data_IF_087116288730
#
_entry.id   IF_087116288730
#
_cell.length_a   1.000
_cell.length_b   1.000
_cell.length_c   1.000
_cell.angle_alpha   90.00
_cell.angle_beta   90.00
_cell.angle_gamma   90.00
#
_symmetry.space_group_name_H-M   'P 1'
#
loop_
_entity.id
_entity.type
_entity.pdbx_description
1 polymer ?
#
# COMPACT_ATOMS: atom_id res chain seq x y z
N UNK A 1 9.24 -31.93 -6.54
CA UNK A 1 10.02 -30.33 -6.80
C UNK A 1 9.50 -29.35 -7.08
N UNK A 2 7.96 -29.08 -7.96
CA UNK A 2 6.89 -28.08 -7.65
C UNK A 2 6.76 -27.30 -5.95
N UNK A 3 6.11 -28.15 -5.07
CA UNK A 3 5.99 -27.75 -3.65
C UNK A 3 7.58 -27.05 -3.22
N UNK A 4 8.59 -27.17 -3.43
CA UNK A 4 9.96 -26.73 -2.86
C UNK A 4 10.01 -24.92 -3.56
N UNK A 5 9.83 -25.37 -5.05
CA UNK A 5 10.11 -23.95 -5.57
C UNK A 5 8.34 -22.71 -5.21
N UNK A 6 7.70 -23.48 -5.02
CA UNK A 6 6.02 -22.35 -4.08
C UNK A 6 6.94 -21.73 -2.90
N UNK A 7 6.95 -22.99 -2.38
CA UNK A 7 7.64 -22.40 -0.79
C UNK A 7 9.32 -21.74 -0.49
N UNK A 8 10.36 -21.97 -1.52
CA UNK A 8 11.11 -20.89 -1.50
C UNK A 8 10.76 -19.22 -2.43
N UNK A 9 9.34 -19.75 -3.16
CA UNK A 9 9.16 -17.67 -3.40
C UNK A 9 8.59 -17.44 -2.87
N UNK A 10 7.47 -18.09 -1.93
CA UNK A 10 7.15 -17.43 -0.54
C UNK A 10 7.51 -17.00 -0.20
N UNK A 11 8.64 -17.89 0.35
CA UNK A 11 9.69 -17.88 1.81
C UNK A 11 10.94 -16.00 1.20
N UNK A 12 10.72 -16.23 0.20
CA UNK A 12 11.87 -15.20 -0.62
C UNK A 12 11.01 -14.11 -0.81
N UNK A 13 9.72 -13.47 -0.79
CA UNK A 13 9.45 -12.33 -1.36
C UNK A 13 9.44 -11.99 0.27
N UNK A 14 8.43 -13.16 1.34
CA UNK A 14 8.34 -12.48 2.52
C UNK A 14 9.16 -11.78 3.39
N UNK A 15 11.01 -12.54 3.07
CA UNK A 15 12.30 -11.77 3.25
C UNK A 15 11.85 -10.13 2.53
N UNK A 16 11.60 -10.63 1.81
CA UNK A 16 11.85 -9.04 0.71
C UNK A 16 11.31 -7.78 0.80
N UNK A 17 9.73 -8.24 1.14
CA UNK A 17 8.67 -7.48 1.77
C UNK A 17 9.16 -7.05 3.47
N UNK A 18 9.65 -7.62 4.15
CA UNK A 18 10.20 -7.61 5.73
C UNK A 18 11.31 -6.44 5.32
N UNK A 19 12.24 -7.05 4.64
CA UNK A 19 12.80 -6.05 4.58
C UNK A 19 12.53 -4.58 3.83
N UNK A 20 12.00 -4.45 2.82
CA UNK A 20 11.55 -3.13 2.16
C UNK A 20 10.84 -2.37 3.33
N UNK A 21 10.22 -2.93 4.12
CA UNK A 21 9.63 -1.99 5.66
C UNK A 21 10.93 -1.79 6.52
N UNK A 22 11.48 -2.91 6.96
CA UNK A 22 12.58 -2.85 8.04
C UNK A 22 13.61 -1.61 7.69
N UNK A 23 14.54 -1.70 6.56
CA UNK A 23 15.13 -0.79 6.34
C UNK A 23 14.92 0.73 6.21
N UNK A 24 13.79 0.82 5.60
CA UNK A 24 12.83 2.30 6.13
C UNK A 24 12.41 2.73 7.11
N UNK A 25 12.31 1.85 7.47
CA UNK A 25 12.13 2.31 9.60
C UNK A 25 13.15 2.19 10.31
N UNK A 26 14.16 1.29 10.41
CA UNK A 26 16.00 1.98 10.64
C UNK A 26 16.26 2.77 10.60
N UNK A 27 15.78 3.40 9.26
CA UNK A 27 16.47 4.90 8.86
C UNK A 27 15.54 6.15 9.20
N UNK A 28 14.65 5.99 9.59
CA UNK A 28 13.88 7.01 9.89
C UNK A 28 14.02 7.54 10.90
N UNK A 29 14.02 7.39 12.05
CA UNK A 29 14.78 7.60 12.99
C UNK A 29 15.60 8.59 13.10
N UNK A 30 16.65 7.69 12.37
CA UNK A 30 17.88 9.08 12.09
C UNK A 30 17.37 10.31 11.25
N UNK A 31 16.85 9.87 9.64
CA UNK A 31 17.10 10.99 8.83
C UNK A 31 15.88 12.00 9.37
N UNK A 32 14.78 11.75 9.95
CA UNK A 32 13.96 12.89 10.25
C UNK A 32 14.69 13.69 11.88
N UNK A 33 15.39 13.25 12.63
CA UNK A 33 15.88 13.97 13.39
C UNK A 33 16.77 14.65 12.67
N UNK A 34 17.39 14.35 11.59
CA UNK A 34 18.74 15.19 11.05
C UNK A 34 18.01 16.37 10.03
N UNK A 35 17.16 15.62 9.24
CA UNK A 35 16.47 17.13 8.20
C UNK A 35 15.91 17.87 8.73
N UNK A 36 14.61 16.99 10.22
CA UNK A 36 13.33 18.08 10.89
C UNK A 36 12.40 17.63 9.70
N UNK A 37 11.19 18.59 10.42
CA UNK A 37 10.05 18.27 9.66
C UNK A 37 9.46 18.33 8.32
N UNK A 38 10.57 19.92 7.80
CA UNK A 38 10.10 20.16 6.39
C UNK A 38 11.14 19.56 5.75
N UNK A 39 12.31 18.98 5.90
CA UNK A 39 12.95 18.26 4.85
C UNK A 39 11.84 17.12 4.65
N UNK A 40 11.08 16.43 5.71
CA UNK A 40 10.83 15.45 6.04
C UNK A 40 9.05 15.52 5.07
N UNK A 41 8.41 16.62 4.77
CA UNK A 41 7.86 17.30 3.98
C UNK A 41 7.63 16.99 3.24
N UNK A 42 9.09 17.62 2.32
CA UNK A 42 9.51 17.70 0.98
C UNK A 42 9.30 16.23 0.76
N UNK A 43 9.92 15.43 1.09
CA UNK A 43 10.30 14.29 0.75
C UNK A 43 9.13 13.56 0.56
N UNK A 44 8.46 13.57 1.47
CA UNK A 44 6.82 12.89 1.87
C UNK A 44 5.87 13.47 0.92
N UNK A 45 5.92 14.63 0.60
CA UNK A 45 5.20 15.13 -0.59
C UNK A 45 5.12 15.15 -1.78
N UNK A 46 6.54 14.82 -1.81
CA UNK A 46 7.29 14.71 -3.19
C UNK A 46 7.13 13.04 -4.12
N UNK A 47 7.04 12.24 -2.72
CA UNK A 47 6.86 10.88 -2.98
C UNK A 47 5.70 10.73 -3.15
N UNK A 48 4.46 11.20 -2.49
CA UNK A 48 3.36 10.90 -2.65
C UNK A 48 2.74 11.55 -4.25
N UNK A 49 3.68 12.69 -4.14
CA UNK A 49 2.78 13.18 -5.76
C UNK A 49 3.45 12.20 -6.77
N UNK A 50 4.84 11.79 -6.67
CA UNK A 50 5.33 11.06 -7.50
C UNK A 50 4.97 9.96 -7.94
N UNK A 51 4.19 8.88 -6.64
CA UNK A 51 2.98 7.77 -6.85
C UNK A 51 2.48 8.02 -7.35
N UNK A 52 1.96 8.73 -7.81
CA UNK A 52 0.33 8.91 -8.84
C UNK A 52 1.23 8.25 -10.09
N UNK A 53 2.15 9.22 -10.87
CA UNK A 53 2.79 8.54 -11.85
C UNK A 53 3.37 6.88 -11.92
N UNK A 54 3.88 6.54 -11.02
CA UNK A 54 4.27 5.18 -10.53
C UNK A 54 3.01 4.73 -10.65
N UNK A 55 2.29 4.57 -10.57
CA UNK A 55 0.56 3.93 -10.67
C UNK A 55 0.24 4.07 -11.46
N UNK A 56 0.46 5.30 -12.52
CA UNK A 56 -0.22 5.17 -13.94
C UNK A 56 0.72 4.54 -15.21
N UNK A 57 2.04 4.84 -14.68
CA UNK A 57 2.99 3.59 -15.76
C UNK A 57 2.59 1.94 -15.44
N UNK A 58 2.99 2.12 -14.22
CA UNK A 58 2.65 0.58 -13.80
C UNK A 58 1.54 -0.11 -13.84
N UNK A 59 0.69 0.59 -14.25
CA UNK A 59 -0.90 0.47 -14.54
C UNK A 59 -1.49 -0.32 -13.71
N UNK A 60 -1.14 -1.64 -14.31
CA UNK A 60 -1.73 -2.94 -13.43
C UNK A 60 -0.82 -4.32 -13.86
N UNK A 61 -0.21 -4.05 -15.46
CA UNK A 61 0.61 -4.99 -15.65
C UNK A 61 1.69 -5.92 -15.30
N UNK A 62 2.09 -5.67 -14.04
CA UNK A 62 2.33 -6.50 -12.92
C UNK A 62 1.56 -7.93 -12.81
N UNK A 63 0.28 -7.19 -12.26
CA UNK A 63 -0.80 -8.43 -12.68
C UNK A 63 -1.06 -8.92 -14.12
N UNK A 64 -1.99 -8.53 -14.67
CA UNK A 64 -1.82 -8.94 -16.24
C UNK A 64 -1.08 -9.55 -16.71
N UNK A 65 0.29 -9.16 -17.24
CA UNK A 65 0.85 -9.48 -17.63
C UNK A 65 1.93 -10.70 -17.11
N UNK A 66 1.66 -11.00 -15.48
CA UNK A 66 1.93 -11.89 -15.08
C UNK A 66 1.03 -13.39 -15.27
N UNK A 67 0.16 -13.22 -15.70
CA UNK A 67 -0.88 -13.82 -15.74
C UNK A 67 -1.10 -14.40 -17.10
N UNK A 68 -1.05 -13.48 -17.99
CA UNK A 68 -0.81 -13.85 -19.46
C UNK A 68 0.54 -14.36 -19.89
N UNK A 69 1.55 -14.34 -19.36
CA UNK A 69 2.93 -15.01 -19.87
C UNK A 69 2.65 -16.01 -18.68
N UNK A 70 2.49 -16.64 -17.34
CA UNK A 70 2.36 -17.42 -16.89
C UNK A 70 1.48 -18.81 -17.24
N UNK A 71 0.36 -17.90 -17.99
CA UNK A 71 -0.32 -19.59 -18.58
C UNK A 71 -0.03 -19.55 -20.23
N UNK A 72 0.63 -18.86 -20.87
CA UNK A 72 0.84 -19.62 -22.02
C UNK A 72 2.91 -19.94 -22.27
N UNK A 73 3.39 -19.69 -21.19
CA UNK A 73 4.71 -20.36 -20.75
C UNK A 73 5.21 -21.10 -21.92
N UNK A 74 4.72 -21.51 -22.38
CA UNK A 74 5.66 -23.01 -23.62
C UNK A 74 5.41 -21.82 -25.01
N UNK A 75 4.42 -21.01 -25.15
CA UNK A 75 4.42 -20.27 -26.30
C UNK A 75 5.30 -19.40 -26.16
N UNK A 76 6.46 -19.64 -27.07
CA UNK A 76 7.29 -18.69 -26.77
C UNK A 76 7.17 -17.29 -27.72
N UNK A 77 6.39 -17.21 -29.04
CA UNK A 77 5.57 -16.10 -29.49
C UNK A 77 4.88 -15.29 -28.77
N UNK A 78 4.14 -15.80 -28.66
CA UNK A 78 2.91 -15.27 -27.42
C UNK A 78 3.61 -14.73 -26.67
N UNK A 79 4.45 -15.10 -25.41
CA UNK A 79 5.63 -14.95 -24.65
C UNK A 79 6.32 -13.72 -24.72
N UNK A 80 6.61 -13.09 -25.96
CA UNK A 80 7.22 -12.38 -26.56
C UNK A 80 6.67 -11.51 -26.90
N UNK A 81 5.34 -11.48 -27.50
CA UNK A 81 4.22 -10.98 -28.01
C UNK A 81 3.70 -9.82 -26.64
N UNK A 82 3.30 -10.83 -25.35
CA UNK A 82 3.11 -10.37 -24.23
C UNK A 82 4.29 -8.97 -23.50
N UNK A 83 4.91 -9.76 -23.36
CA UNK A 83 6.47 -9.21 -22.74
C UNK A 83 6.82 -7.66 -23.51
N UNK A 84 6.79 -7.87 -25.09
CA UNK A 84 6.65 -6.31 -25.87
C UNK A 84 5.35 -5.39 -25.92
N UNK A 85 4.11 -5.94 -25.45
CA UNK A 85 3.25 -4.98 -25.04
C UNK A 85 3.34 -4.42 -23.98
N UNK A 86 3.17 -5.28 -22.74
CA UNK A 86 3.81 -4.83 -21.67
C UNK A 86 4.53 -3.44 -21.61
N UNK A 87 6.07 -3.82 -22.26
CA UNK A 87 7.42 -2.93 -22.04
C UNK A 87 6.61 -1.57 -23.15
N UNK A 88 6.28 -1.92 -24.33
CA UNK A 88 5.68 -0.65 -24.98
C UNK A 88 4.37 0.03 -23.84
N UNK A 89 3.60 -0.55 -23.46
CA UNK A 89 2.40 0.43 -23.19
C UNK A 89 3.59 1.10 -21.83
N UNK A 90 3.96 0.99 -21.20
CA UNK A 90 4.49 1.37 -19.59
C UNK A 90 5.56 2.51 -20.65
N UNK A 91 6.31 2.22 -21.64
CA UNK A 91 6.63 3.33 -22.61
C UNK A 91 6.01 4.63 -22.87
N UNK A 92 5.11 4.26 -23.52
CA UNK A 92 4.04 5.08 -23.82
C UNK A 92 3.24 5.87 -22.42
N UNK A 93 3.05 5.32 -21.39
CA UNK A 93 2.54 5.91 -20.19
C UNK A 93 3.52 6.99 -19.39
N UNK A 94 5.03 6.84 -19.34
CA UNK A 94 5.65 7.05 -18.85
C UNK A 94 5.70 8.50 -19.54
N UNK A 95 5.99 7.89 -21.28
CA UNK A 95 5.83 9.68 -21.92
C UNK A 95 4.87 10.56 -21.84
N UNK A 96 3.56 9.80 -21.73
CA UNK A 96 2.83 11.04 -21.37
C UNK A 96 2.46 11.19 -19.66
N UNK A 97 3.15 10.30 -18.75
CA UNK A 97 3.49 11.02 -17.70
C UNK A 97 4.88 12.14 -17.50
N UNK A 98 5.86 12.35 -18.54
CA UNK A 98 6.76 12.95 -18.45
C UNK A 98 5.92 14.67 -18.86
N UNK A 99 5.42 14.57 -20.07
CA UNK A 99 4.45 15.97 -20.21
C UNK A 99 3.93 16.45 -19.16
N UNK A 100 3.18 15.43 -18.73
CA UNK A 100 1.74 15.87 -17.27
C UNK A 100 2.79 16.05 -16.31
N UNK A 101 3.87 15.67 -15.93
CA UNK A 101 4.43 16.20 -14.82
C UNK A 101 5.67 17.50 -15.47
N UNK A 102 5.93 17.85 -16.49
CA UNK A 102 6.38 18.96 -16.92
C UNK A 102 4.88 19.79 -16.80
N UNK A 103 4.13 19.59 -17.13
CA UNK A 103 2.66 20.74 -17.38
C UNK A 103 2.39 21.08 -15.95
N UNK A 104 2.66 20.28 -14.42
CA UNK A 104 2.44 20.27 -13.15
C UNK A 104 3.67 21.04 -12.52
N UNK A 105 5.02 20.79 -12.87
CA UNK A 105 5.46 22.02 -12.59
C UNK A 105 5.30 23.35 -12.80
N UNK A 106 4.85 24.28 -13.98
CA UNK A 106 4.45 25.05 -14.15
C UNK A 106 2.87 25.52 -12.89
N UNK A 107 2.22 24.66 -12.75
CA UNK A 107 0.87 25.04 -11.95
C UNK A 107 0.98 24.63 -10.80
N UNK A 108 2.12 23.67 -9.87
CA UNK A 108 2.12 23.21 -8.62
C UNK A 108 3.03 23.97 -8.02
N UNK A 109 1.93 25.26 -6.80
CA UNK A 109 2.60 26.37 -5.95
C UNK A 109 3.72 25.32 -4.94
N UNK A 110 3.06 24.38 -4.50
CA UNK A 110 3.71 23.34 -3.29
C UNK A 110 5.02 22.44 -3.95
N UNK A 111 5.37 21.91 -5.04
CA UNK A 111 6.40 21.78 -6.36
C UNK A 111 7.33 22.53 -6.16
N UNK A 112 7.17 23.94 -5.68
CA UNK A 112 8.28 25.14 -5.97
C UNK A 112 9.21 25.45 -5.16
N UNK A 113 8.68 24.70 -4.15
CA UNK A 113 9.41 25.06 -2.89
C UNK A 113 10.76 24.21 -2.42
N UNK A 114 10.65 22.65 -3.04
CA UNK A 114 11.70 22.01 -3.84
C UNK A 114 11.57 21.11 -5.06
N UNK A 115 11.35 21.82 -6.25
CA UNK A 115 11.41 21.20 -7.39
C UNK A 115 12.28 19.73 -7.71
N UNK A 116 13.75 19.92 -7.49
CA UNK A 116 14.86 18.93 -7.20
C UNK A 116 14.69 17.39 -6.74
N UNK A 117 13.66 17.57 -5.51
CA UNK A 117 13.60 16.17 -5.34
C UNK A 117 12.70 15.59 -5.91
N UNK A 118 11.86 16.52 -6.63
CA UNK A 118 10.24 15.73 -7.25
C UNK A 118 10.92 15.46 -8.66
N UNK A 119 12.24 16.44 -9.16
CA UNK A 119 12.35 16.02 -10.47
C UNK A 119 13.61 14.75 -10.33
N UNK A 120 14.17 14.86 -9.19
CA UNK A 120 14.73 13.29 -8.97
C UNK A 120 14.29 12.35 -8.69
N UNK A 121 13.06 12.10 -8.44
CA UNK A 121 12.25 10.76 -7.87
C UNK A 121 11.37 10.77 -9.46
N UNK A 122 11.15 11.90 -10.22
CA UNK A 122 10.66 11.53 -11.63
C UNK A 122 11.42 10.69 -12.32
N UNK A 123 12.73 11.12 -12.74
CA UNK A 123 13.83 10.31 -13.58
C UNK A 123 13.63 9.18 -12.72
N UNK A 124 13.42 8.83 -11.68
CA UNK A 124 13.57 7.44 -11.23
C UNK A 124 12.40 6.24 -11.71
N UNK A 125 11.34 7.11 -12.10
CA UNK A 125 10.65 6.53 -12.67
C UNK A 125 11.21 5.85 -14.32
N UNK A 126 11.49 6.18 -15.05
CA UNK A 126 12.63 5.39 -15.87
C UNK A 126 12.68 3.86 -15.52
N UNK A 127 13.14 3.21 -14.12
CA UNK A 127 12.78 2.14 -13.14
C UNK A 127 11.56 1.54 -13.19
N UNK A 128 10.67 1.66 -12.98
CA UNK A 128 9.38 0.90 -13.12
C UNK A 128 8.72 1.02 -14.87
N UNK A 129 9.67 1.46 -16.05
CA UNK A 129 8.99 0.76 -17.09
C UNK A 129 9.79 -0.50 -17.51
N UNK A 130 11.13 -0.39 -16.79
CA UNK A 130 12.11 -1.50 -16.81
C UNK A 130 11.49 -3.00 -16.00
N UNK A 131 10.80 -2.35 -14.65
CA UNK A 131 10.61 -3.15 -13.76
C UNK A 131 10.35 -4.56 -14.20
N UNK A 132 11.38 -5.76 -13.60
CA UNK A 132 11.29 -6.96 -14.11
C UNK A 132 10.11 -7.92 -13.12
N UNK A 133 9.72 -6.87 -12.18
CA UNK A 133 8.71 -8.11 -11.44
C UNK A 133 7.63 -8.99 -12.46
N UNK A 134 6.99 -8.75 -12.84
CA UNK A 134 6.09 -9.43 -13.86
C UNK A 134 6.74 -10.57 -14.51
N UNK A 135 8.05 -10.60 -15.07
CA UNK A 135 8.50 -11.71 -15.71
C UNK A 135 8.99 -12.96 -14.35
N UNK A 136 9.62 -12.19 -13.76
CA UNK A 136 10.45 -13.20 -12.61
C UNK A 136 8.86 -13.37 -11.71
N UNK A 137 7.60 -13.32 -11.56
CA UNK A 137 6.61 -13.72 -11.39
C UNK A 137 6.11 -14.98 -12.38
N UNK A 138 6.51 -14.68 -13.64
CA UNK A 138 5.74 -15.03 -14.25
C UNK A 138 6.47 -16.61 -14.74
N UNK A 139 7.51 -16.47 -14.42
CA UNK A 139 8.48 -17.61 -14.43
C UNK A 139 8.84 -18.34 -13.37
N UNK A 140 7.76 -17.79 -11.87
CA UNK A 140 8.34 -18.47 -10.77
C UNK A 140 9.77 -18.60 -10.01
N UNK A 141 10.69 -17.45 -10.78
CA UNK A 141 12.03 -17.01 -9.99
C UNK A 141 12.23 -15.48 -9.08
N UNK A 142 11.70 -15.43 -8.20
CA UNK A 142 11.94 -14.59 -7.45
C UNK A 142 13.02 -15.16 -6.39
N UNK A 143 13.55 -15.59 -6.06
CA UNK A 143 14.76 -15.89 -5.73
C UNK A 143 15.82 -14.58 -5.99
N UNK A 144 16.20 -14.62 -7.03
CA UNK A 144 17.07 -13.64 -7.93
C UNK A 144 16.46 -12.27 -7.37
N UNK A 145 15.80 -12.09 -8.00
CA UNK A 145 15.10 -10.75 -7.49
C UNK A 145 14.60 -10.13 -5.91
N UNK A 146 14.23 -11.39 -5.28
CA UNK A 146 14.37 -10.60 -3.65
C UNK A 146 15.91 -10.65 -3.20
N UNK A 147 16.58 -11.39 -3.54
CA UNK A 147 17.94 -11.29 -3.13
C UNK A 147 18.64 -10.07 -3.56
N UNK A 148 18.23 -9.47 -4.79
CA UNK A 148 18.92 -8.38 -5.30
C UNK A 148 18.39 -7.24 -4.71
N UNK A 149 16.74 -6.76 -4.34
CA UNK A 149 16.30 -6.06 -3.40
C UNK A 149 16.80 -5.39 -2.26
N UNK A 150 17.03 -7.01 -1.46
CA UNK A 150 17.34 -6.76 -0.57
C UNK A 150 18.94 -6.05 -0.02
N UNK A 151 19.43 -6.53 -1.07
CA UNK A 151 21.06 -5.96 -1.28
C UNK A 151 20.60 -4.60 -1.47
N UNK A 152 20.42 -4.18 -1.92
CA UNK A 152 19.67 -2.83 -2.71
C UNK A 152 19.11 -1.81 -1.11
N UNK A 153 18.27 -2.06 -0.43
CA UNK A 153 18.29 -2.09 0.77
C UNK A 153 19.14 -1.51 1.49
N UNK A 154 19.78 -3.01 1.89
CA UNK A 154 20.71 -2.77 3.04
C UNK A 154 21.94 -1.71 2.33
N UNK A 155 22.58 -1.15 1.17
CA UNK A 155 22.86 -0.60 0.67
C UNK A 155 22.79 0.91 0.78
N UNK A 156 21.37 1.26 0.59
CA UNK A 156 20.94 2.21 0.43
C UNK A 156 20.80 2.65 1.80
N UNK A 157 20.76 1.91 2.68
CA UNK A 157 20.11 2.39 4.27
C UNK A 157 21.77 2.99 4.78
N UNK A 158 22.96 1.89 4.12
CA UNK A 158 24.64 2.31 4.72
C UNK A 158 24.47 3.51 4.08
N UNK A 159 24.12 4.12 2.66
CA UNK A 159 24.65 5.30 1.98
C UNK A 159 23.54 6.17 2.75
N UNK A 160 22.39 6.23 3.37
CA UNK A 160 21.44 7.10 3.94
C UNK A 160 22.53 7.28 5.37
N UNK A 161 23.27 6.88 5.90
CA UNK A 161 23.70 7.14 7.68
C UNK A 161 24.98 7.65 6.94
N UNK A 162 26.05 7.39 6.03
CA UNK A 162 26.85 8.10 5.31
C UNK A 162 26.90 9.89 5.24
N UNK A 163 25.87 10.13 4.27
CA UNK A 163 25.80 11.09 3.27
C UNK A 163 24.80 11.86 3.82
N UNK A 164 23.74 10.92 4.81
CA UNK A 164 22.72 12.25 5.02
C UNK A 164 23.26 13.01 6.82
N UNK A 165 23.98 14.10 6.95
CA UNK A 165 24.24 14.77 8.12
C UNK A 165 24.14 15.75 8.67
N UNK A 166 23.24 16.36 7.17
CA UNK A 166 22.75 18.04 7.65
C UNK A 166 21.07 18.30 7.00
N UNK A 167 20.88 19.02 7.60
CA UNK A 167 19.19 19.19 7.36
C UNK A 167 18.92 19.60 5.58
N UNK A 168 20.42 20.27 4.90
CA UNK A 168 19.97 20.47 3.45
C UNK A 168 20.82 18.88 2.33
N UNK A 169 20.75 17.96 3.19
CA UNK A 169 21.26 16.42 2.69
C UNK A 169 19.96 15.68 2.44
N UNK A 170 18.93 16.40 2.85
CA UNK A 170 17.23 15.64 2.28
C UNK A 170 17.63 15.36 0.80
N UNK A 171 17.98 15.62 -0.03
CA UNK A 171 17.81 15.19 -1.87
C UNK A 171 18.87 13.95 -2.06
N UNK A 172 19.57 13.53 -0.98
CA UNK A 172 20.38 12.55 -0.91
C UNK A 172 19.31 10.94 -0.84
N UNK A 173 18.21 10.86 -0.34
CA UNK A 173 17.50 9.91 0.31
C UNK A 173 17.12 9.88 -0.94
N UNK A 174 16.21 10.38 -1.96
CA UNK A 174 15.73 9.96 -3.15
C UNK A 174 16.51 9.58 -4.21
N UNK A 175 18.07 10.27 -4.32
CA UNK A 175 18.94 10.49 -5.41
C UNK A 175 19.57 8.99 -4.87
N UNK A 176 20.07 8.26 -4.19
CA UNK A 176 20.56 6.87 -4.42
C UNK A 176 19.34 6.04 -4.38
N UNK A 177 17.87 6.00 -3.90
CA UNK A 177 17.15 4.89 -3.95
C UNK A 177 16.88 5.51 -5.74
N UNK A 178 16.78 6.19 -6.09
CA UNK A 178 16.45 6.67 -7.59
C UNK A 178 17.72 5.95 -8.54
N UNK A 179 18.71 5.98 -8.00
CA UNK A 179 20.17 5.50 -9.03
C UNK A 179 19.51 4.06 -8.42
N UNK A 180 19.78 3.47 -7.17
CA UNK A 180 20.01 2.45 -7.46
C UNK A 180 18.78 1.49 -8.15
N UNK A 181 17.48 2.36 -8.10
CA UNK A 181 16.18 1.53 -8.56
C UNK A 181 17.07 1.18 -10.17
N UNK A 182 16.88 2.18 -11.24
CA UNK A 182 17.63 2.61 -12.30
C UNK A 182 18.09 1.71 -12.62
N UNK A 183 19.90 1.35 -12.15
CA UNK A 183 20.88 0.56 -12.19
C UNK A 183 20.12 -1.11 -11.87
N UNK A 184 19.74 -1.20 -10.97
CA UNK A 184 18.81 -2.91 -10.69
C UNK A 184 17.83 -2.89 -11.65
N UNK A 185 17.26 -2.29 -11.55
CA UNK A 185 15.94 -2.73 -12.77
C UNK A 185 16.10 -2.99 -14.27
N UNK A 186 17.02 -2.19 -14.46
CA UNK A 186 17.88 -2.50 -15.38
C UNK A 186 18.53 -3.80 -15.88
N UNK A 187 19.42 -3.83 -15.29
CA UNK A 187 20.06 -5.15 -14.48
C UNK A 187 19.27 -6.44 -14.79
N UNK A 188 18.41 -6.68 -13.74
CA UNK A 188 17.60 -7.07 -13.64
C UNK A 188 16.80 -7.89 -15.10
N UNK A 189 16.00 -6.59 -15.45
CA UNK A 189 15.57 -6.90 -16.74
C UNK A 189 16.52 -7.50 -17.75
N UNK A 190 17.77 -6.86 -18.02
CA UNK A 190 18.48 -7.17 -18.69
C UNK A 190 18.84 -8.75 -18.19
N UNK A 191 19.09 -9.35 -17.39
CA UNK A 191 19.70 -10.65 -16.95
C UNK A 191 17.93 -11.38 -17.53
N UNK A 192 16.66 -11.10 -17.25
CA UNK A 192 15.89 -11.68 -17.20
C UNK A 192 15.58 -12.26 -19.11
N UNK A 193 15.48 -10.87 -19.45
CA UNK A 193 15.97 -11.13 -21.39
C UNK A 193 16.53 -12.10 -21.65
N UNK A 194 17.43 -12.14 -21.22
CA UNK A 194 18.79 -13.25 -21.11
C UNK A 194 18.39 -14.62 -20.82
N UNK A 195 18.32 -14.61 -19.70
CA UNK A 195 17.98 -15.91 -19.25
C UNK A 195 16.30 -16.48 -19.45
N UNK A 196 15.91 -15.84 -20.19
CA UNK A 196 14.22 -16.50 -20.72
C UNK A 196 13.98 -16.40 -21.95
N UNK A 197 14.95 -15.80 -22.92
CA UNK A 197 15.27 -15.64 -24.15
C UNK A 197 14.59 -14.90 -25.34
N UNK A 198 13.98 -13.85 -24.18
CA UNK A 198 12.89 -12.59 -24.49
C UNK A 198 13.18 -11.82 -25.47
N UNK A 199 12.26 -11.79 -26.31
CA UNK A 199 12.66 -10.76 -27.81
C UNK A 199 11.95 -9.81 -27.55
N UNK A 200 12.30 -8.36 -27.33
CA UNK A 200 11.54 -7.15 -28.18
C UNK A 200 10.57 -7.75 -29.55
N UNK A 201 9.41 -7.68 -29.64
CA UNK A 201 9.10 -7.65 -31.12
C UNK A 201 7.98 -6.26 -31.29
N UNK A 202 8.11 -5.73 -32.51
CA UNK A 202 7.54 -4.34 -32.79
C UNK A 202 6.01 -4.42 -32.63
N UNK A 203 5.09 -3.83 -31.90
CA UNK A 203 3.96 -3.99 -31.68
C UNK A 203 3.01 -2.82 -32.22
N UNK A 204 2.02 -2.93 -33.04
CA UNK A 204 1.40 -2.18 -33.33
C UNK A 204 0.53 -1.30 -32.33
N UNK A 205 0.14 -0.02 -32.42
CA UNK A 205 -0.45 0.79 -31.56
C UNK A 205 -1.64 0.25 -31.01
N UNK A 206 -2.14 0.26 -32.23
CA UNK A 206 -3.82 -0.67 -31.66
C UNK A 206 -3.60 -1.69 -30.51
N UNK A 207 -2.91 -2.77 -30.44
CA UNK A 207 -2.48 -3.74 -29.73
C UNK A 207 -1.96 -3.21 -28.09
N UNK A 208 -0.91 -2.33 -28.36
CA UNK A 208 -0.74 -1.50 -26.72
C UNK A 208 -1.79 -1.00 -26.30
N UNK A 209 -2.74 0.01 -26.73
CA UNK A 209 -3.82 0.76 -26.55
C UNK A 209 -4.64 -0.82 -25.96
N UNK A 210 -4.68 -1.38 -26.69
CA UNK A 210 -5.45 -2.63 -26.45
C UNK A 210 -5.55 -3.24 -24.61
N UNK A 211 -4.16 -3.45 -24.52
CA UNK A 211 -3.63 -3.51 -23.39
C UNK A 211 -4.22 -2.85 -21.84
N UNK A 212 -3.79 -1.95 -22.18
CA UNK A 212 -3.90 -0.87 -22.16
C UNK A 212 -5.28 -0.89 -21.40
N UNK A 213 -6.58 -0.72 -22.23
CA UNK A 213 -8.02 -0.12 -22.41
C UNK A 213 -8.18 -1.89 -21.95
N UNK A 214 -7.53 -2.76 -21.73
CA UNK A 214 -8.60 -4.40 -21.32
C UNK A 214 -8.04 -4.12 -19.56
N UNK A 215 -7.24 -3.61 -19.22
CA UNK A 215 -6.50 -3.42 -17.58
C UNK A 215 -7.32 -2.26 -17.33
N UNK A 216 -8.17 -1.70 -17.80
CA UNK A 216 -8.03 -0.56 -17.31
C UNK A 216 -9.41 -0.32 -15.77
N UNK A 217 -9.72 -1.69 -15.51
CA UNK A 217 -10.49 -1.81 -14.52
C UNK A 217 -9.73 -1.76 -13.19
N UNK A 218 -8.28 -3.05 -13.38
CA UNK A 218 -8.05 -2.98 -12.60
C UNK A 218 -7.16 -1.80 -12.28
N UNK A 219 -7.01 -0.96 -12.76
CA UNK A 219 -5.79 0.41 -12.70
C UNK A 219 -6.84 1.37 -11.87
N UNK A 220 -8.58 1.78 -12.42
CA UNK A 220 -8.85 2.39 -11.49
C UNK A 220 -9.21 2.51 -10.02
N UNK A 221 -8.91 0.57 -10.04
CA UNK A 221 -9.74 -0.27 -8.68
C UNK A 221 -7.94 0.32 -7.69
N UNK A 222 -6.85 0.59 -8.64
CA UNK A 222 -5.50 0.83 -7.63
C UNK A 222 -5.48 2.27 -7.05
N UNK A 223 -6.14 2.72 -8.30
CA UNK A 223 -6.43 4.37 -7.86
C UNK A 223 -7.30 5.05 -7.11
N UNK A 224 -8.20 4.17 -6.79
CA UNK A 224 -9.42 4.11 -5.40
C UNK A 224 -8.80 4.18 -4.42
N UNK A 225 -8.09 2.74 -4.18
CA UNK A 225 -7.02 2.67 -3.35
C UNK A 225 -6.34 3.39 -2.74
N UNK A 226 -4.94 4.54 -3.79
CA UNK A 226 -4.61 5.25 -3.44
C UNK A 226 -5.63 6.81 -2.71
N UNK A 227 -6.36 7.27 -3.29
CA UNK A 227 -7.16 7.73 -2.92
C UNK A 227 -7.30 8.15 -1.05
N UNK A 228 -7.61 6.55 -0.22
CA UNK A 228 -7.73 7.04 0.83
C UNK A 228 -6.17 7.32 1.31
N UNK A 229 -4.71 6.96 0.82
CA UNK A 229 -3.58 6.73 1.18
C UNK A 229 -2.63 8.28 0.89
N UNK A 230 -2.65 8.41 -0.23
CA UNK A 230 -1.54 9.08 -0.80
C UNK A 230 -2.22 10.40 -0.94
N UNK A 231 -3.75 10.66 -1.48
CA UNK A 231 -4.16 11.86 -2.14
C UNK A 231 -4.50 12.95 -0.81
N UNK A 232 -4.70 12.61 0.21
CA UNK A 232 -4.42 13.54 1.70
C UNK A 232 -3.22 14.16 1.77
N UNK A 233 -2.15 13.60 1.61
CA UNK A 233 -1.02 14.28 1.54
C UNK A 233 -0.91 15.25 0.13
N UNK A 234 -1.10 14.92 -0.79
CA UNK A 234 -1.35 16.19 -2.40
C UNK A 234 -2.24 17.21 -1.95
N UNK A 235 -3.58 16.69 -1.12
CA UNK A 235 -4.48 17.87 -0.81
C UNK A 235 -4.03 18.92 -0.37
N UNK A 236 -3.28 18.39 1.13
CA UNK A 236 -3.11 19.20 2.27
C UNK A 236 -1.59 20.06 1.79
N UNK A 237 -1.11 19.70 0.43
CA UNK A 237 0.58 20.43 -0.07
C UNK A 237 -0.30 21.52 -0.85
N UNK A 238 -1.71 21.69 -1.32
CA UNK A 238 -2.69 23.25 -1.45
C UNK A 238 -2.83 24.20 -0.79
N UNK A 239 -2.96 23.60 0.82
CA UNK A 239 -3.24 24.52 1.70
C UNK A 239 -2.30 24.93 3.13
N UNK A 240 -1.25 24.11 3.14
CA UNK A 240 -0.33 24.12 4.25
C UNK A 240 1.02 23.81 4.09
N UNK A 241 1.83 24.09 5.00
CA UNK A 241 3.24 24.40 4.96
C UNK A 241 3.83 23.05 4.53
N UNK A 242 5.39 22.73 4.30
CA UNK A 242 5.71 21.63 3.62
C UNK A 242 5.92 21.19 5.27
N UNK A 243 6.56 22.09 6.72
CA UNK A 243 6.46 21.72 7.91
C UNK A 243 5.27 21.12 8.09
N UNK A 244 4.39 21.85 8.05
CA UNK A 244 3.10 20.96 8.69
C UNK A 244 2.51 19.77 7.70
N UNK A 245 3.27 19.28 6.15
CA UNK A 245 2.90 18.06 5.70
C UNK A 245 3.79 16.86 6.72
N UNK A 246 5.14 17.58 6.83
CA UNK A 246 5.92 16.53 7.53
C UNK A 246 5.36 16.05 8.88
N UNK A 247 4.85 17.06 9.71
CA UNK A 247 4.06 16.42 11.06
C UNK A 247 3.01 15.54 10.38
N UNK A 248 2.14 15.80 9.50
CA UNK A 248 0.92 14.69 9.27
C UNK A 248 1.59 13.37 8.59
N UNK A 249 2.47 13.40 7.82
CA UNK A 249 3.28 12.76 7.22
C UNK A 249 3.61 11.76 8.19
N UNK A 250 5.07 12.02 9.23
CA UNK A 250 4.97 11.31 10.31
C UNK A 250 4.18 10.66 10.88
N UNK A 251 2.91 10.66 11.23
CA UNK A 251 2.02 10.36 12.07
C UNK A 251 1.51 9.44 11.27
N UNK A 252 1.26 9.71 9.82
CA UNK A 252 0.59 8.58 8.79
C UNK A 252 1.48 7.20 8.55
N UNK A 253 2.86 7.76 8.59
CA UNK A 253 3.43 7.17 8.10
C UNK A 253 3.94 5.84 9.55
N UNK A 254 3.60 6.39 10.73
CA UNK A 254 3.77 6.01 11.54
C UNK A 254 2.70 4.73 12.17
N UNK A 255 1.45 4.95 11.93
CA UNK A 255 0.18 4.55 11.88
C UNK A 255 0.10 3.31 10.90
N UNK A 256 1.14 3.71 9.36
CA UNK A 256 0.76 2.77 8.36
C UNK A 256 1.67 1.34 8.92
N UNK A 257 2.88 1.86 9.40
CA UNK A 257 3.82 0.69 10.25
C UNK A 257 2.95 -0.16 11.05
N UNK A 258 2.00 0.57 12.11
CA UNK A 258 1.18 -0.81 12.67
C UNK A 258 -0.11 -1.06 12.34
N UNK A 259 -0.46 -0.83 11.24
CA UNK A 259 -1.58 -1.48 10.47
C UNK A 259 -0.76 -2.83 9.75
N UNK A 260 0.38 -2.32 9.42
CA UNK A 260 1.26 -3.29 8.11
C UNK A 260 1.78 -4.67 9.42
N UNK A 261 2.00 -4.10 10.53
CA UNK A 261 2.19 -5.16 11.96
C UNK A 261 1.38 -6.48 12.28
N UNK A 262 0.37 -5.25 12.63
CA UNK A 262 -0.50 -5.84 12.96
C UNK A 262 -2.23 -6.09 12.64
N UNK A 263 -2.55 -5.28 12.25
CA UNK A 263 -3.41 -5.72 10.66
C UNK A 263 -3.45 -6.65 9.66
N UNK A 264 -2.71 -6.38 8.67
CA UNK A 264 -2.54 -7.36 7.60
C UNK A 264 -2.37 -8.84 7.72
N UNK A 265 -1.61 -9.21 8.75
CA UNK A 265 -1.22 -10.29 9.41
C UNK A 265 -2.86 -11.16 9.25
N UNK A 266 -3.10 -10.60 10.59
CA UNK A 266 -4.15 -10.99 11.35
C UNK A 266 -5.50 -11.55 10.10
N UNK A 267 -5.77 -10.36 9.41
CA UNK A 267 -6.79 -10.44 8.25
C UNK A 267 -6.34 -11.39 7.21
N UNK A 268 -5.11 -11.46 7.09
CA UNK A 268 -4.86 -12.52 5.86
C UNK A 268 -4.72 -13.72 6.67
N UNK A 269 -4.62 -13.60 7.91
CA UNK A 269 -4.92 -15.26 8.18
C UNK A 269 -6.19 -15.54 8.56
N UNK A 270 -7.21 -14.97 9.27
CA UNK A 270 -9.04 -15.13 9.53
C UNK A 270 -9.57 -15.12 7.70
N UNK A 271 -8.97 -15.13 6.89
CA UNK A 271 -9.67 -14.69 5.76
C UNK A 271 -10.17 -16.29 5.15
N UNK A 272 -8.96 -17.20 4.91
CA UNK A 272 -9.46 -18.14 4.54
C UNK A 272 -10.05 -19.09 5.89
N UNK A 273 -9.77 -18.67 6.69
CA UNK A 273 -10.93 -19.74 7.98
C UNK A 273 -12.14 -19.33 7.81
N UNK A 274 -12.25 -18.36 7.78
CA UNK A 274 -13.71 -17.75 7.64
C UNK A 274 -14.12 -18.25 6.10
N UNK A 275 -13.55 -18.31 5.16
CA UNK A 275 -13.77 -18.53 3.52
C UNK A 275 -13.95 -19.87 3.53
N UNK A 276 -13.49 -20.95 4.24
CA UNK A 276 -13.24 -22.16 4.48
C UNK A 276 -15.11 -22.93 4.73
N UNK A 277 -15.33 -21.79 6.26
CA UNK A 277 -16.13 -22.08 6.74
C UNK A 277 -17.53 -21.98 6.37
N UNK A 278 -17.49 -20.70 4.94
CA UNK A 278 -18.38 -20.72 4.20
C UNK A 278 -18.71 -21.82 3.51
N UNK A 279 -17.74 -22.61 2.95
CA UNK A 279 -17.72 -23.30 1.87
C UNK A 279 -18.68 -24.83 2.75
N UNK A 280 -19.22 -24.74 3.52
CA UNK A 280 -19.19 -25.74 4.04
C UNK A 280 -21.10 -25.71 4.21
N UNK A 281 -21.45 -24.04 5.16
CA UNK A 281 -22.35 -24.08 5.09
C UNK A 281 -22.68 -22.19 5.59
N UNK A 282 -23.66 -21.49 4.60
CA UNK A 282 -23.86 -20.18 5.20
C UNK A 282 -24.02 -20.17 6.88
N UNK A 283 -24.96 -21.15 7.47
CA UNK A 283 -24.71 -21.41 9.15
C UNK A 283 -23.37 -21.01 9.50
N UNK A 284 -22.62 -22.13 9.70
CA UNK A 284 -21.23 -22.46 9.94
C UNK A 284 -20.38 -21.43 9.13
N UNK A 285 -20.45 -20.73 7.86
CA UNK A 285 -19.60 -19.90 8.11
C UNK A 285 -19.77 -18.30 8.89
N UNK A 286 -21.26 -17.79 9.32
CA UNK A 286 -21.94 -16.99 10.04
C UNK A 286 -21.66 -17.17 11.36
N UNK A 287 -21.25 -18.45 12.24
CA UNK A 287 -21.43 -18.86 13.88
C UNK A 287 -19.86 -18.30 14.02
N UNK A 288 -18.61 -19.07 12.59
CA UNK A 288 -17.27 -18.57 12.97
C UNK A 288 -17.48 -17.08 12.26
N UNK A 289 -18.03 -16.06 11.74
CA UNK A 289 -18.07 -15.09 12.14
C UNK A 289 -18.28 -14.47 13.35
N UNK A 290 -19.17 -14.80 13.96
CA UNK A 290 -19.94 -14.18 15.15
C UNK A 290 -18.78 -14.09 16.25
N UNK A 291 -18.17 -15.66 16.04
CA UNK A 291 -17.26 -15.89 17.50
C UNK A 291 -15.62 -14.89 16.89
N UNK A 292 -15.30 -14.65 15.94
CA UNK A 292 -14.02 -13.95 15.45
C UNK A 292 -14.26 -12.75 15.36
N UNK A 293 -15.59 -11.90 15.74
CA UNK A 293 -15.81 -10.56 15.60
C UNK A 293 -15.57 -9.87 17.31
N UNK A 294 -15.86 -10.80 18.17
CA UNK A 294 -15.64 -9.90 19.54
C UNK A 294 -14.08 -10.00 19.05
N UNK A 295 -13.33 -10.68 18.83
CA UNK A 295 -11.83 -10.77 18.75
C UNK A 295 -11.16 -10.07 18.13
N UNK A 296 -11.53 -9.64 17.12
CA UNK A 296 -11.10 -8.46 16.42
C UNK A 296 -10.86 -6.81 16.74
N UNK A 297 -11.99 -6.96 17.60
CA UNK A 297 -12.92 -6.08 17.85
C UNK A 297 -12.10 -4.96 19.21
N UNK A 298 -11.99 -6.23 20.41
CA UNK A 298 -11.15 -5.91 21.13
C UNK A 298 -9.58 -6.03 20.76
N UNK A 299 -8.69 -6.68 19.85
CA UNK A 299 -7.47 -6.59 19.05
C UNK A 299 -6.90 -5.15 18.88
N UNK A 300 -8.06 -4.66 18.07
CA UNK A 300 -7.94 -3.25 17.45
C UNK A 300 -8.43 -2.03 18.31
N UNK A 301 -9.44 -2.10 19.06
CA UNK A 301 -9.70 -1.57 20.12
C UNK A 301 -8.66 -1.39 20.93
N UNK A 302 -7.41 -2.57 21.64
CA UNK A 302 -6.44 -2.45 22.60
C UNK A 302 -4.99 -1.52 21.73
N UNK A 303 -5.00 -1.93 20.32
CA UNK A 303 -3.98 -1.41 19.69
C UNK A 303 -4.22 -0.01 19.59
N UNK A 304 -5.78 0.22 18.95
CA UNK A 304 -5.92 1.79 19.03
C UNK A 304 -5.77 2.90 20.50
N UNK A 305 -5.71 1.86 21.66
CA UNK A 305 -5.66 2.51 22.79
C UNK A 305 -4.04 2.80 23.46
N UNK A 306 -3.31 1.92 23.23
CA UNK A 306 -2.09 1.19 22.79
C UNK A 306 -1.10 2.73 22.26
N UNK A 307 -1.63 3.13 20.79
CA UNK A 307 -1.34 4.14 20.02
C UNK A 307 -1.62 5.38 20.87
N UNK A 308 -2.98 5.94 21.42
CA UNK A 308 -3.23 6.81 21.95
C UNK A 308 -2.09 7.21 22.93
N UNK A 309 -2.09 6.35 23.65
CA UNK A 309 -1.33 6.71 25.17
C UNK A 309 -0.27 6.25 24.68
N UNK A 310 0.43 5.32 24.42
CA UNK A 310 1.98 5.93 24.09
C UNK A 310 2.67 6.38 22.40
N UNK A 311 1.38 7.71 22.29
CA UNK A 311 2.20 8.46 20.60
C UNK A 311 2.82 9.59 21.45
N UNK A 312 3.18 10.16 22.50
CA UNK A 312 4.30 11.24 23.13
C UNK A 312 5.40 10.02 22.83
N UNK A 313 5.86 9.09 23.74
CA UNK A 313 6.78 8.12 23.83
C UNK A 313 7.62 7.80 22.56
N UNK A 314 6.74 7.26 21.44
CA UNK A 314 6.58 6.85 20.45
C UNK A 314 7.61 7.87 19.39
N UNK A 315 6.66 8.93 19.05
CA UNK A 315 6.80 9.81 18.77
C UNK A 315 8.37 10.52 18.42
N UNK A 316 8.30 10.91 20.59
CA UNK A 316 9.69 11.60 20.71
C UNK A 316 11.20 10.77 20.61
N UNK A 317 10.46 9.72 20.79
CA UNK A 317 11.54 8.53 20.77
C UNK A 317 12.32 8.23 19.76
N UNK A 318 11.24 7.94 18.34
CA UNK A 318 11.39 7.64 17.25
C UNK A 318 11.85 8.80 16.19
N UNK A 319 11.34 9.98 16.14
CA UNK A 319 11.84 11.46 15.53
C UNK A 319 12.30 12.68 16.65
N UNK A 320 12.01 12.20 17.55
CA UNK A 320 12.63 13.41 18.13
C UNK A 320 11.38 14.82 18.46
N UNK A 321 12.00 15.87 19.48
CA UNK A 321 11.28 16.67 19.57
C UNK A 321 10.99 17.64 18.88
N UNK A 322 11.10 17.45 17.43
CA UNK A 322 10.91 18.77 16.78
C UNK A 322 9.63 18.23 16.08
N UNK A 323 9.06 16.76 16.44
CA UNK A 323 7.77 16.67 15.73
C UNK A 323 6.78 16.57 16.62
N UNK A 324 6.44 16.90 17.79
CA UNK A 324 5.77 17.23 19.25
C UNK A 324 4.26 17.43 18.81
N UNK A 325 4.20 18.45 17.53
CA UNK A 325 2.43 17.99 16.59
C UNK A 325 2.12 17.16 16.46
N UNK A 326 2.70 16.26 15.49
CA UNK A 326 2.96 14.56 15.09
C UNK A 326 2.21 13.73 16.26
N UNK A 327 2.71 14.23 17.66
CA UNK A 327 2.11 13.30 18.69
C UNK A 327 0.20 13.61 18.69
N UNK A 328 -0.34 14.75 18.48
CA UNK A 328 -1.41 15.53 18.41
C UNK A 328 -1.84 15.20 17.21
N UNK A 329 -1.46 14.61 15.69
CA UNK A 329 -1.91 14.36 14.92
C UNK A 329 -2.49 13.03 15.00
N UNK A 330 -1.35 12.24 15.89
CA UNK A 330 -1.39 10.51 15.97
C UNK A 330 -2.44 9.95 16.64
N UNK A 331 -2.50 11.38 17.93
CA UNK A 331 -3.44 10.87 19.20
C UNK A 331 -4.81 10.89 18.28
N UNK A 332 -5.18 12.20 17.37
CA UNK A 332 -6.36 12.19 16.65
C UNK A 332 -6.95 10.78 16.18
N UNK A 333 -6.16 10.43 14.93
CA UNK A 333 -6.02 9.35 14.21
C UNK A 333 -5.63 7.29 14.37
N UNK A 334 -5.32 7.79 16.46
CA UNK A 334 -5.03 6.48 17.00
C UNK A 334 -6.48 5.93 17.10
N UNK A 335 -7.80 5.81 16.49
CA UNK A 335 -8.76 5.01 16.41
C UNK A 335 -9.14 4.22 14.94
N UNK A 336 -7.80 4.55 13.99
CA UNK A 336 -7.89 4.42 12.57
C UNK A 336 -7.74 2.90 12.37
N UNK A 337 -6.61 1.99 13.76
CA UNK A 337 -6.73 0.70 13.11
C UNK A 337 -8.11 0.01 13.81
N UNK A 338 -8.43 0.61 14.81
CA UNK A 338 -10.25 -0.02 14.90
C UNK A 338 -11.01 0.39 13.68
N UNK A 339 -11.12 1.06 13.49
CA UNK A 339 -12.37 1.58 12.25
C UNK A 339 -12.05 0.61 11.07
N UNK A 340 -10.63 1.12 10.43
CA UNK A 340 -9.85 -0.51 9.67
C UNK A 340 -10.55 -1.29 9.65
N UNK A 341 -10.07 -2.16 10.91
CA UNK A 341 -10.58 -3.76 11.75
C UNK A 341 -11.76 -3.64 10.93
N UNK A 342 -12.50 -2.97 11.81
CA UNK A 342 -14.40 -2.95 11.26
C UNK A 342 -14.56 -3.15 9.91
N UNK A 343 -14.43 -2.12 9.28
CA UNK A 343 -14.67 -1.91 7.83
C UNK A 343 -13.58 -2.97 7.03
N UNK A 344 -12.51 -3.84 7.39
CA UNK A 344 -12.23 -5.34 6.75
C UNK A 344 -13.15 -6.13 7.31
N UNK A 345 -13.38 -6.37 8.45
CA UNK A 345 -14.18 -7.23 9.44
C UNK A 345 -15.81 -7.37 8.14
N UNK A 346 -16.34 -6.26 8.27
CA UNK A 346 -17.73 -6.29 7.72
C UNK A 346 -17.47 -6.33 6.12
N UNK A 347 -16.71 -5.67 5.19
CA UNK A 347 -16.07 -5.86 4.06
C UNK A 347 -15.76 -6.97 3.72
N UNK A 348 -14.56 -7.19 3.71
CA UNK A 348 -13.69 -8.39 3.22
C UNK A 348 -14.28 -9.45 3.97
N UNK A 349 -14.03 -10.04 5.63
CA UNK A 349 -14.51 -10.93 5.48
C UNK A 349 -15.93 -11.35 5.56
N UNK A 350 -16.71 -10.54 5.40
CA UNK A 350 -18.42 -11.05 5.91
C UNK A 350 -18.77 -10.89 4.84
N UNK A 351 -18.92 -9.47 3.64
CA UNK A 351 -19.87 -8.95 2.83
C UNK A 351 -19.26 -9.94 1.45
N UNK A 352 -17.75 -10.11 0.92
CA UNK A 352 -17.12 -11.22 0.22
C UNK A 352 -17.42 -12.56 0.37
N UNK A 353 -17.16 -13.05 1.38
CA UNK A 353 -18.20 -14.42 1.62
C UNK A 353 -19.22 -15.13 1.38
N UNK A 354 -19.84 -13.52 1.39
CA UNK A 354 -21.74 -14.06 1.15
C UNK A 354 -21.67 -13.73 -0.30
N UNK A 355 -20.38 -13.67 -1.15
CA UNK A 355 -20.90 -13.47 -2.49
C UNK A 355 -21.38 -12.00 -2.83
N UNK A 356 -21.52 -10.68 -2.19
CA UNK A 356 -21.82 -9.66 -2.50
C UNK A 356 -20.57 -8.28 -2.63
N UNK A 357 -19.73 -8.91 -3.91
CA UNK A 357 -18.34 -8.16 -4.38
C UNK A 357 -19.18 -6.50 -4.81
N UNK A 358 -20.01 -6.70 -5.93
CA UNK A 358 -20.34 -5.54 -6.43
C UNK A 358 -20.96 -4.62 -5.19
N UNK A 359 -21.50 -4.81 -4.27
CA UNK A 359 -21.94 -3.93 -3.35
C UNK A 359 -20.79 -3.58 -2.30
N UNK A 360 -20.08 -4.62 -2.02
CA UNK A 360 -18.85 -3.61 -1.21
C UNK A 360 -18.03 -2.57 -2.09
N UNK A 361 -17.90 -3.18 -3.34
CA UNK A 361 -17.04 -1.98 -4.11
C UNK A 361 -17.82 -1.01 -4.30
N UNK A 362 -19.43 -0.88 -4.57
CA UNK A 362 -19.87 0.43 -4.72
C UNK A 362 -19.65 1.02 -3.20
N UNK A 363 -19.90 0.55 -2.23
CA UNK A 363 -19.97 1.21 -1.02
C UNK A 363 -18.73 1.55 -0.86
N UNK A 364 -17.47 0.88 -1.17
CA UNK A 364 -16.44 1.67 -1.17
C UNK A 364 -15.48 2.81 -1.88
N UNK A 365 -16.06 2.91 -3.35
CA UNK A 365 -16.20 3.92 -4.60
C UNK A 365 -16.68 5.26 -3.72
N UNK A 366 -17.85 4.97 -3.40
CA UNK A 366 -18.69 6.20 -2.88
C UNK A 366 -17.98 6.79 -1.70
N UNK A 367 -17.84 6.32 -0.53
CA UNK A 367 -16.60 6.36 0.51
C UNK A 367 -15.57 6.89 0.06
N UNK A 368 -15.28 6.37 -1.04
CA UNK A 368 -13.68 7.14 -1.15
C UNK A 368 -14.32 8.63 -2.11
N UNK A 369 -15.28 9.07 -2.63
CA UNK A 369 -15.47 10.06 -3.31
C UNK A 369 -16.00 10.90 -2.31
N UNK A 370 -16.96 10.80 -1.46
CA UNK A 370 -17.36 11.41 -0.60
C UNK A 370 -16.26 12.02 0.30
N UNK A 371 -15.09 10.89 0.61
CA UNK A 371 -14.21 11.32 1.45
C UNK A 371 -13.10 12.15 0.25
N UNK A 372 -13.00 12.10 -0.23
CA UNK A 372 -12.10 12.98 -1.75
C UNK A 372 -12.80 14.38 -1.44
N UNK A 373 -13.84 14.41 -1.75
CA UNK A 373 -14.64 16.21 -1.88
C UNK A 373 -14.39 16.65 -0.61
N UNK A 374 -14.85 15.87 0.66
CA UNK A 374 -14.50 16.33 2.23
C UNK A 374 -13.47 16.18 2.80
N UNK A 375 -12.30 15.52 2.08
CA UNK A 375 -11.04 16.10 2.33
C UNK A 375 -10.54 17.69 2.01
N UNK A 376 -10.88 17.90 0.66
CA UNK A 376 -10.21 19.06 0.14
C UNK A 376 -11.22 20.37 0.99
N UNK A 377 -12.16 20.59 1.34
CA UNK A 377 -13.42 21.44 2.12
C UNK A 377 -12.76 21.43 3.83
N UNK A 378 -12.35 19.98 4.44
CA UNK A 378 -11.98 20.08 5.19
C UNK A 378 -10.29 20.72 6.13
N UNK A 379 -9.74 20.32 4.94
CA UNK A 379 -8.04 20.30 4.60
C UNK A 379 -8.06 22.14 4.35
N UNK A 380 -8.68 22.47 3.32
CA UNK A 380 -8.77 23.84 3.63
C UNK A 380 -8.84 24.49 4.60
N UNK A 381 -9.96 24.19 5.50
CA UNK A 381 -10.85 25.02 6.62
C UNK A 381 -9.83 24.41 7.83
N UNK A 382 -9.34 23.29 8.33
CA UNK A 382 -8.76 23.05 9.36
C UNK A 382 -7.25 22.35 9.34
N UNK A 383 -6.59 22.30 8.06
CA UNK A 383 -5.48 22.28 7.53
C UNK A 383 -5.14 20.41 7.42
N UNK A 384 -4.00 20.17 8.52
CA UNK A 384 -3.69 18.53 8.66
C UNK A 384 -5.10 17.77 9.62
N UNK A 385 -5.31 18.39 10.23
CA UNK A 385 -6.51 17.91 11.20
C UNK A 385 -7.87 17.45 10.58
N UNK A 386 -8.16 18.58 9.26
CA UNK A 386 -9.40 18.10 8.74
C UNK A 386 -9.02 17.12 8.00
N UNK A 387 -7.16 16.68 7.02
CA UNK A 387 -7.07 15.49 6.73
C UNK A 387 -6.94 14.30 7.91
N UNK A 388 -6.67 14.65 8.67
CA UNK A 388 -7.10 13.36 10.19
C UNK A 388 -8.47 12.65 9.93
N UNK A 389 -8.85 13.94 10.21
CA UNK A 389 -10.35 13.18 10.71
C UNK A 389 -10.99 13.13 9.32
N UNK A 390 -11.25 13.21 8.17
CA UNK A 390 -11.34 12.80 7.03
C UNK A 390 -11.42 11.28 7.08
N UNK A 391 -10.02 10.54 7.15
CA UNK A 391 -9.89 9.42 7.35
C UNK A 391 -10.78 8.56 8.66
N UNK A 392 -10.54 9.09 9.32
CA UNK A 392 -11.83 7.96 10.48
C UNK A 392 -13.45 8.50 9.67
N UNK A 393 -13.63 9.42 9.35
CA UNK A 393 -14.95 9.37 8.44
C UNK A 393 -15.12 8.77 7.30
N UNK A 394 -14.40 8.72 6.78
CA UNK A 394 -14.07 7.42 5.42
C UNK A 394 -14.59 6.25 6.19
N UNK A 395 -13.57 5.95 7.10
CA UNK A 395 -14.09 4.33 7.55
C UNK A 395 -15.22 4.25 8.19
N UNK A 396 -15.41 5.21 9.18
CA UNK A 396 -16.77 5.64 9.81
C UNK A 396 -18.11 5.22 9.05
N UNK A 397 -18.32 5.78 7.75
CA UNK A 397 -19.15 6.34 7.00
C UNK A 397 -19.40 4.53 6.10
N UNK A 398 -17.88 4.07 5.84
CA UNK A 398 -18.13 2.78 5.29
C UNK A 398 -18.64 1.93 6.56
N UNK A 399 -18.18 2.12 7.68
CA UNK A 399 -19.09 0.85 8.54
C UNK A 399 -20.30 1.13 8.17
N UNK A 400 -21.15 2.25 8.92
CA UNK A 400 -22.49 2.47 9.06
C UNK A 400 -23.03 1.90 7.89
N UNK A 401 -22.54 2.18 6.20
CA UNK A 401 -23.29 1.81 5.28
C UNK A 401 -23.23 -0.02 4.85
N UNK A 402 -21.32 -0.71 5.56
CA UNK A 402 -21.90 -1.87 5.65
C UNK A 402 -22.86 -2.60 6.41
N UNK A 403 -22.89 -1.85 7.53
CA UNK A 403 -24.45 -2.01 8.52
C UNK A 403 -25.62 -2.23 8.13
N UNK A 404 -25.53 -0.75 7.33
CA UNK A 404 -26.91 -0.45 6.88
C UNK A 404 -27.43 -1.80 6.12
N UNK A 405 -26.80 -2.38 5.25
CA UNK A 405 -26.80 -3.20 3.61
C UNK A 405 -27.06 -4.73 4.84
N UNK A 406 -26.06 -5.27 5.30
CA UNK A 406 -26.48 -6.04 6.31
C UNK A 406 -27.45 -6.50 7.05
N UNK A 407 -27.92 -5.14 7.53
CA UNK A 407 -28.97 -5.15 8.06
C UNK A 407 -30.46 -5.90 7.29
N UNK A 408 -30.14 -4.98 6.22
CA UNK A 408 -31.32 -5.06 5.08
C UNK A 408 -31.04 -6.43 4.41
N UNK A 409 -29.91 -7.32 4.62
CA UNK A 409 -30.10 -8.62 3.66
C UNK A 409 -30.12 -9.90 4.80
N UNK A 410 -30.57 -9.00 6.10
CA UNK A 410 -30.68 -9.92 7.38
C UNK A 410 -30.02 -10.84 7.62
N UNK A 411 -28.63 -10.24 7.65
CA UNK A 411 -27.38 -10.99 7.92
C UNK A 411 -26.81 -10.45 9.48
N UNK A 412 -27.05 -11.61 10.45
CA UNK A 412 -26.27 -10.99 11.88
C UNK A 412 -25.18 -11.54 12.55
N UNK A 413 -24.67 -10.35 12.28
CA UNK A 413 -22.59 -11.23 12.46
C UNK A 413 -22.66 -10.73 14.50
N UNK A 414 -23.83 -10.46 14.95
CA UNK A 414 -23.27 -10.00 16.47
C UNK A 414 -23.94 -11.40 17.36
N UNK A 415 -23.23 -11.31 18.21
CA UNK A 415 -23.94 -12.30 19.39
C UNK A 415 -23.60 -11.74 20.85
N UNK A 416 -23.73 -11.49 21.46
CA UNK A 416 -23.17 -10.52 22.30
C UNK A 416 -22.99 -11.25 23.60
N UNK A 417 -23.41 -12.87 23.77
CA UNK A 417 -23.21 -13.36 25.05
C UNK A 417 -21.34 -14.17 24.19
N UNK A 418 -20.60 -13.78 23.03
CA UNK A 418 -19.37 -13.70 22.69
C UNK A 418 -18.43 -12.59 22.76
N UNK A 419 -19.06 -11.52 23.40
CA UNK A 419 -18.21 -10.85 23.69
C UNK A 419 -17.83 -10.97 25.40
N UNK A 420 -18.18 -11.74 26.05
CA UNK A 420 -17.40 -12.46 27.70
C UNK A 420 -16.04 -12.79 27.00
N UNK A 421 -15.06 -12.00 28.12
CA UNK A 421 -14.24 -12.56 28.05
C UNK A 421 -13.50 -14.32 27.89
N UNK A 422 -14.39 -14.75 29.06
CA UNK A 422 -14.32 -15.92 29.23
C UNK A 422 -14.67 -16.83 27.91
N UNK A 423 -15.34 -16.33 27.54
CA UNK A 423 -16.31 -16.92 26.17
C UNK A 423 -14.83 -16.62 25.42
N UNK A 424 -14.31 -15.23 24.85
CA UNK A 424 -13.49 -14.82 24.12
C UNK A 424 -12.31 -16.45 24.00
N UNK A 425 -11.63 -16.31 25.48
CA UNK A 425 -10.92 -17.54 25.66
C UNK A 425 -11.14 -19.20 25.20
N UNK A 426 -12.36 -19.13 25.48
CA UNK A 426 -12.55 -20.56 25.06
C UNK A 426 -12.74 -20.83 23.11
N UNK A 427 -13.51 -19.75 22.40
CA UNK A 427 -13.59 -19.48 20.96
C UNK A 427 -11.89 -19.62 20.32
N UNK A 428 -10.73 -18.60 21.13
CA UNK A 428 -9.62 -18.69 20.58
C UNK A 428 -8.95 -20.37 20.73
N UNK A 429 -9.02 -20.80 21.66
CA UNK A 429 -8.12 -22.31 21.64
C UNK A 429 -8.98 -22.94 20.83
N UNK A 430 -10.56 -23.13 20.45
CA UNK A 430 -11.30 -24.08 19.74
C UNK A 430 -10.89 -23.60 18.00
N UNK A 431 -10.66 -22.02 17.91
CA UNK A 431 -9.88 -21.54 16.50
C UNK A 431 -8.66 -22.31 15.92
N UNK A 432 -7.68 -22.50 17.24
CA UNK A 432 -6.15 -22.65 17.38
C UNK A 432 -6.34 -24.81 17.07
N UNK A 433 -7.01 -24.97 17.84
CA UNK A 433 -7.47 -26.56 17.79
C UNK A 433 -7.48 -26.92 16.01
N UNK A 434 -8.76 -26.30 15.86
CA UNK A 434 -9.50 -26.35 14.59
C UNK A 434 -8.52 -26.53 13.56
N UNK A 435 -7.21 -25.51 13.57
CA UNK A 435 -5.86 -25.57 12.79
C UNK A 435 -5.42 -26.74 12.46
N UNK A 436 -4.71 -27.53 13.82
CA UNK A 436 -4.16 -28.30 13.97
C UNK A 436 -4.88 -29.59 13.57
N UNK A 437 -5.94 -29.37 13.11
CA UNK A 437 -6.79 -30.94 12.48
C UNK A 437 -6.87 -30.91 11.21
N UNK A 438 -6.85 -29.77 10.68
CA UNK A 438 -7.05 -29.34 9.11
C UNK A 438 -5.12 -29.56 8.38
#
# INVERSE_FOLDING_TARGET
MFKNKVFENIFSLGVSQIANMAFPFITMPYVSRIIGPEGYGILNYSTAFIGYFVLFILYSFDLSGTKAISRNIKDKEFVNMAFSEVIYSRCILYLISSILFMLSLFFGKALHKDYVVSIILFVGLISSVFSPQFIYQSFQDLKIFSKINLIRGFINMILIFLFVKTKHDYFYIPLFTTVFNIFINIGLFGYAKRKYSLKLIKQPLNNVFGVIFNDRFIFISNVIGAFRTTTNTIILGFFITTKEIGYFTTSINFLFVVVNVFFIPISTAIYPFISNSFSKSVEVGNDVVKKIVPITIYFYFFTSLCLLIFSPLLITFIFGNKFDESIKILQTIAFVPLTMGLCNLLGVQVLLNYNFDKLYFRINLFCNIVGLILNFFLSKKFGYYGAAWNLIFIDVLTIVLCFYFLKILKINIIKWKYFSPIVIKSNLISIIKAKKLN
#
